data_IF_739755634939
#
_entry.id   IF_739755634939
#
_cell.length_a   1.000
_cell.length_b   1.000
_cell.length_c   1.000
_cell.angle_alpha   90.00
_cell.angle_beta   90.00
_cell.angle_gamma   90.00
#
_symmetry.space_group_name_H-M   'P 1'
#
loop_
_entity.id
_entity.type
_entity.pdbx_description
1 polymer ?
#
# COMPACT_ATOMS: atom_id res chain seq x y z
N UNK A 1 -48.83 -5.77 -14.74
CA UNK A 1 -48.20 -4.84 -15.51
C UNK A 1 -47.79 -3.50 -14.28
N UNK A 2 -46.70 -3.48 -13.49
CA UNK A 2 -46.36 -3.02 -12.92
C UNK A 2 -45.27 -2.11 -13.19
N UNK A 3 -45.36 -0.94 -13.49
CA UNK A 3 -44.08 0.10 -13.84
C UNK A 3 -42.75 0.27 -12.49
N UNK A 4 -42.23 -0.33 -12.20
CA UNK A 4 -41.28 0.18 -11.13
C UNK A 4 -40.64 1.42 -12.00
N UNK A 5 -41.44 2.49 -11.58
CA UNK A 5 -40.65 4.22 -11.92
C UNK A 5 -39.19 4.01 -11.06
N UNK A 6 -38.06 3.16 -11.71
CA UNK A 6 -36.68 3.21 -11.53
C UNK A 6 -36.75 4.92 -11.38
N UNK A 7 -36.28 5.95 -9.92
CA UNK A 7 -36.26 7.02 -9.89
C UNK A 7 -34.73 6.81 -10.27
N UNK A 8 -33.60 6.97 -11.18
CA UNK A 8 -32.99 7.14 -11.80
C UNK A 8 -32.67 8.82 -10.80
N UNK A 9 -31.89 8.21 -9.66
CA UNK A 9 -30.52 9.77 -9.15
C UNK A 9 -29.87 9.96 -10.42
N UNK A 10 -29.94 11.60 -11.13
CA UNK A 10 -29.52 12.05 -11.86
C UNK A 10 -28.15 11.74 -11.27
N UNK A 11 -27.09 11.44 -11.79
CA UNK A 11 -25.63 11.11 -11.71
C UNK A 11 -25.08 12.72 -12.36
N UNK A 12 -25.06 13.42 -10.91
CA UNK A 12 -24.13 15.20 -11.01
C UNK A 12 -22.97 14.92 -11.77
N UNK A 13 -22.69 15.25 -12.73
CA UNK A 13 -21.40 15.10 -13.95
C UNK A 13 -20.75 16.98 -13.76
N UNK A 14 -19.53 16.61 -14.23
CA UNK A 14 -18.86 18.15 -14.07
C UNK A 14 -19.69 19.36 -14.90
N UNK A 15 -20.26 19.21 -16.13
CA UNK A 15 -21.24 19.98 -16.78
C UNK A 15 -22.17 20.48 -16.12
N UNK A 16 -22.91 19.85 -14.84
CA UNK A 16 -23.80 20.41 -13.97
C UNK A 16 -23.02 21.32 -12.67
N UNK A 17 -21.48 20.47 -12.43
CA UNK A 17 -21.37 21.39 -11.91
C UNK A 17 -20.62 22.94 -11.95
N UNK A 18 -20.08 22.59 -13.56
CA UNK A 18 -20.38 24.51 -14.54
C UNK A 18 -21.04 25.11 -14.04
N UNK A 19 -22.91 24.73 -14.51
CA UNK A 19 -23.44 25.27 -14.14
C UNK A 19 -24.11 25.66 -12.81
N UNK A 20 -24.13 24.94 -11.62
CA UNK A 20 -23.76 25.60 -10.36
C UNK A 20 -22.91 26.32 -10.03
N UNK A 21 -21.78 26.55 -10.77
CA UNK A 21 -20.82 27.98 -10.76
C UNK A 21 -21.63 28.88 -11.07
N UNK A 22 -22.36 28.96 -11.93
CA UNK A 22 -23.01 29.99 -13.19
C UNK A 22 -23.48 30.63 -11.97
N UNK A 23 -24.55 29.60 -11.57
CA UNK A 23 -26.09 30.27 -10.62
C UNK A 23 -25.64 30.67 -9.73
N UNK A 24 -24.29 30.60 -8.61
CA UNK A 24 -24.23 30.87 -7.77
C UNK A 24 -24.00 32.34 -7.32
N UNK A 25 -25.00 32.95 -6.55
CA UNK A 25 -25.03 34.21 -6.57
C UNK A 25 -23.79 34.96 -5.55
N UNK A 26 -23.41 34.13 -4.78
CA UNK A 26 -22.55 34.60 -3.22
C UNK A 26 -20.86 34.39 -4.22
N UNK A 27 -20.70 34.16 -4.86
CA UNK A 27 -19.37 34.08 -5.76
C UNK A 27 -18.96 35.51 -6.43
N UNK A 28 -17.75 36.08 -6.29
CA UNK A 28 -17.20 36.95 -6.75
C UNK A 28 -16.97 36.43 -8.18
N UNK A 29 -17.40 37.76 -9.35
CA UNK A 29 -17.14 37.09 -10.93
C UNK A 29 -15.32 36.66 -11.38
N UNK A 30 -14.44 36.85 -10.69
CA UNK A 30 -13.03 36.55 -10.49
C UNK A 30 -13.42 35.00 -9.96
N UNK A 31 -13.96 34.76 -9.15
CA UNK A 31 -13.76 33.79 -8.15
C UNK A 31 -14.39 32.75 -9.07
N UNK A 32 -15.49 33.02 -10.01
CA UNK A 32 -16.40 32.22 -10.70
C UNK A 32 -15.63 31.53 -11.61
N UNK A 33 -15.10 32.61 -12.48
CA UNK A 33 -14.14 32.49 -13.51
C UNK A 33 -12.49 31.41 -13.33
N UNK A 34 -12.17 31.48 -11.74
CA UNK A 34 -11.21 30.48 -11.48
C UNK A 34 -11.63 29.23 -11.49
N UNK A 35 -12.84 28.93 -11.13
CA UNK A 35 -13.41 27.89 -10.62
C UNK A 35 -13.58 27.25 -11.80
N UNK A 36 -14.71 27.83 -12.83
CA UNK A 36 -15.00 27.64 -14.23
C UNK A 36 -13.61 27.21 -15.04
N UNK A 37 -12.96 27.39 -14.89
CA UNK A 37 -11.41 27.26 -15.53
C UNK A 37 -10.48 26.31 -14.91
N UNK A 38 -10.68 25.88 -13.96
CA UNK A 38 -9.84 24.88 -13.33
C UNK A 38 -10.83 23.52 -13.20
N UNK A 39 -11.80 23.30 -13.10
CA UNK A 39 -13.05 22.27 -14.10
C UNK A 39 -12.68 22.30 -15.26
N UNK A 40 -12.97 22.86 -16.46
CA UNK A 40 -12.40 22.67 -17.59
C UNK A 40 -11.06 22.29 -17.67
N UNK A 41 -10.71 22.52 -17.25
CA UNK A 41 -8.74 22.10 -17.33
C UNK A 41 -8.48 20.67 -16.39
N UNK A 42 -9.39 20.27 -15.74
CA UNK A 42 -9.45 19.28 -15.16
C UNK A 42 -9.79 17.78 -16.20
N UNK A 43 -11.42 19.08 -16.44
CA UNK A 43 -11.58 17.48 -17.61
C UNK A 43 -10.70 17.66 -18.73
N UNK A 44 -10.11 18.83 -19.19
CA UNK A 44 -9.01 18.44 -20.50
C UNK A 44 -8.05 17.09 -19.67
N UNK A 45 -7.36 17.65 -18.83
CA UNK A 45 -6.16 16.59 -18.10
C UNK A 45 -6.41 15.42 -18.20
N UNK A 46 -8.15 15.45 -18.21
CA UNK A 46 -8.47 13.39 -17.76
C UNK A 46 -9.36 13.00 -19.71
N UNK A 47 -8.92 13.94 -20.48
CA UNK A 47 -9.15 14.18 -21.89
C UNK A 47 -10.72 13.53 -22.02
N UNK A 48 -11.36 13.98 -21.50
CA UNK A 48 -12.94 13.56 -21.30
C UNK A 48 -13.73 15.05 -21.30
N UNK A 49 -15.38 15.32 -22.30
CA UNK A 49 -15.77 16.05 -21.87
C UNK A 49 -16.46 16.25 -20.17
N UNK A 50 -16.64 17.30 -20.19
CA UNK A 50 -17.23 17.59 -18.50
C UNK A 50 -18.73 17.20 -18.19
N UNK A 51 -19.88 16.75 -19.36
CA UNK A 51 -20.70 16.04 -18.94
C UNK A 51 -20.57 14.47 -18.89
N UNK A 52 -19.09 14.06 -20.02
CA UNK A 52 -19.32 12.25 -19.19
C UNK A 52 -18.51 12.60 -17.99
N UNK A 53 -17.77 12.91 -17.26
CA UNK A 53 -17.28 13.15 -16.13
C UNK A 53 -17.89 12.99 -15.05
N UNK A 54 -18.61 11.73 -14.36
CA UNK A 54 -19.37 11.60 -13.12
C UNK A 54 -18.72 12.76 -11.63
N UNK A 55 -19.64 13.67 -10.92
CA UNK A 55 -19.01 13.91 -10.07
C UNK A 55 -19.15 13.54 -8.66
N UNK A 56 -19.14 12.51 -8.59
CA UNK A 56 -18.71 11.50 -7.42
C UNK A 56 -17.32 11.65 -6.99
N UNK A 57 -17.34 11.87 -6.00
CA UNK A 57 -15.86 12.44 -5.12
C UNK A 57 -14.76 10.74 -5.46
N UNK A 58 -15.77 9.59 -5.23
CA UNK A 58 -15.04 8.65 -4.92
C UNK A 58 -14.36 8.20 -6.55
N UNK A 59 -15.24 8.20 -7.21
CA UNK A 59 -14.84 7.86 -8.62
C UNK A 59 -13.64 9.11 -9.07
N UNK A 60 -13.95 10.86 -8.88
CA UNK A 60 -13.08 11.97 -9.44
C UNK A 60 -11.74 11.88 -8.60
N UNK A 61 -11.73 10.70 -7.38
CA UNK A 61 -10.46 10.58 -6.71
C UNK A 61 -9.88 9.70 -7.41
N UNK A 62 -10.29 8.42 -7.65
CA UNK A 62 -9.94 7.31 -8.27
C UNK A 62 -9.05 7.85 -9.61
N UNK A 63 -9.74 8.79 -10.41
CA UNK A 63 -9.28 9.60 -11.98
C UNK A 63 -8.38 10.21 -11.73
N UNK A 64 -8.19 11.29 -10.24
CA UNK A 64 -7.16 12.01 -10.69
C UNK A 64 -5.74 11.41 -9.23
N UNK A 65 -6.15 10.33 -9.32
CA UNK A 65 -4.69 9.99 -8.69
C UNK A 65 -4.23 9.44 -9.78
N UNK A 66 -4.42 9.15 -11.07
CA UNK A 66 -3.65 8.73 -12.42
C UNK A 66 -3.05 10.09 -12.96
N UNK A 67 -3.45 11.36 -12.57
CA UNK A 67 -3.10 12.41 -13.04
C UNK A 67 -1.79 12.35 -12.22
N UNK A 68 -0.44 12.99 -12.83
CA UNK A 68 0.48 13.28 -12.76
C UNK A 68 1.04 14.61 -13.19
N UNK A 69 1.39 15.44 -12.90
CA UNK A 69 1.46 17.26 -13.02
C UNK A 69 2.63 17.46 -14.25
N UNK A 70 4.04 16.41 -14.04
CA UNK A 70 4.86 16.49 -15.16
C UNK A 70 4.34 15.92 -16.45
N UNK A 71 3.17 14.74 -16.31
CA UNK A 71 2.86 14.18 -17.89
C UNK A 71 1.70 15.47 -18.14
N UNK A 72 0.92 16.07 -17.52
CA UNK A 72 0.43 16.98 -18.15
C UNK A 72 0.53 18.79 -18.74
N UNK A 73 1.96 18.00 -18.02
CA UNK A 73 2.47 19.66 -18.41
C UNK A 73 2.62 21.10 -17.32
N UNK A 74 2.17 20.98 -16.14
CA UNK A 74 2.00 22.06 -15.34
C UNK A 74 2.59 21.90 -14.03
N UNK A 75 2.95 22.42 -12.86
CA UNK A 75 3.51 22.67 -12.15
C UNK A 75 2.82 21.89 -11.21
N UNK A 76 3.51 21.30 -9.69
CA UNK A 76 2.86 20.70 -8.62
C UNK A 76 1.44 21.63 -8.02
N UNK A 77 1.89 22.77 -7.59
CA UNK A 77 0.66 23.47 -7.46
C UNK A 77 0.01 23.80 -7.81
N UNK A 78 0.08 23.96 -9.54
CA UNK A 78 -0.95 24.35 -10.62
C UNK A 78 -2.46 22.98 -10.40
N UNK A 79 -1.83 22.01 -10.15
CA UNK A 79 -2.79 20.77 -10.37
C UNK A 79 -3.13 20.70 -9.11
N UNK A 80 -2.48 20.82 -7.86
CA UNK A 80 -2.96 21.39 -6.32
C UNK A 80 -3.97 22.29 -6.33
N UNK A 81 -3.48 23.05 -6.74
CA UNK A 81 -4.87 23.91 -7.03
C UNK A 81 -6.40 24.02 -7.42
N UNK A 82 -6.15 23.53 -9.08
CA UNK A 82 -6.82 23.18 -9.71
C UNK A 82 -8.01 22.19 -8.96
N UNK A 83 -7.49 20.73 -8.05
CA UNK A 83 -8.27 19.72 -7.21
C UNK A 83 -9.24 20.50 -6.30
N UNK A 84 -8.24 21.48 -5.51
CA UNK A 84 -9.16 21.97 -4.31
C UNK A 84 -9.87 23.04 -4.99
N UNK A 85 -10.18 23.71 -6.15
CA UNK A 85 -11.16 24.74 -6.84
C UNK A 85 -12.31 23.67 -7.34
N UNK A 86 -11.96 22.53 -7.91
CA UNK A 86 -12.44 21.61 -8.20
C UNK A 86 -13.55 20.80 -6.93
N UNK A 87 -12.75 20.34 -5.77
CA UNK A 87 -13.50 20.50 -4.66
C UNK A 87 -14.41 21.53 -3.73
N UNK A 88 -14.08 22.55 -3.72
CA UNK A 88 -14.70 24.14 -3.73
C UNK A 88 -16.21 23.45 -4.83
N UNK A 89 -15.97 23.44 -5.89
CA UNK A 89 -17.10 23.77 -7.13
C UNK A 89 -17.95 22.45 -6.78
N UNK A 90 -17.43 21.25 -6.81
CA UNK A 90 -18.62 19.95 -6.42
C UNK A 90 -19.58 20.66 -5.23
N UNK A 91 -18.77 21.12 -4.11
CA UNK A 91 -19.75 21.75 -2.79
C UNK A 91 -20.58 22.46 -3.16
N UNK A 92 -20.74 23.52 -4.52
CA UNK A 92 -21.88 23.93 -4.91
C UNK A 92 -22.85 23.43 -5.30
N UNK A 93 -23.04 22.20 -5.86
CA UNK A 93 -23.95 20.94 -6.32
C UNK A 93 -24.48 20.84 -5.30
N UNK A 94 -24.22 20.82 -3.91
CA UNK A 94 -24.88 19.67 -3.12
C UNK A 94 -26.16 21.07 -2.18
N UNK A 95 -27.01 21.50 -2.47
CA UNK A 95 -27.89 22.66 -2.14
C UNK A 95 -27.67 23.31 -0.77
N UNK A 96 -26.08 23.01 0.05
CA UNK A 96 -26.41 23.47 1.22
C UNK A 96 -25.46 24.72 1.10
N UNK A 97 -25.47 25.67 1.12
CA UNK A 97 -24.42 26.69 1.32
C UNK A 97 -24.10 26.74 2.70
N UNK A 98 -23.46 25.81 3.04
CA UNK A 98 -22.07 25.87 4.69
C UNK A 98 -21.30 27.32 3.84
N UNK A 99 -21.69 28.06 4.83
CA UNK A 99 -20.87 29.80 5.11
C UNK A 99 -19.73 28.99 5.52
N UNK A 100 -18.33 29.01 4.37
CA UNK A 100 -17.01 28.59 5.33
C UNK A 100 -16.58 29.67 6.47
N UNK A 101 -17.40 28.89 7.66
CA UNK A 101 -16.97 29.18 8.82
C UNK A 101 -15.26 29.38 9.07
N UNK A 102 -14.72 30.42 8.82
CA UNK A 102 -13.20 30.24 8.60
C UNK A 102 -12.76 29.28 10.07
N UNK A 103 -13.43 29.26 11.18
CA UNK A 103 -13.19 28.06 12.10
C UNK A 103 -14.37 27.34 11.93
N UNK A 104 -14.04 25.50 12.16
CA UNK A 104 -15.24 25.01 12.08
C UNK A 104 -15.42 24.99 13.23
N UNK A 105 -16.84 24.19 13.73
CA UNK A 105 -17.80 24.57 14.87
C UNK A 105 -16.95 23.07 15.35
N UNK A 106 -17.41 23.66 16.90
CA UNK A 106 -16.46 22.35 17.40
C UNK A 106 -17.15 22.77 18.98
N UNK A 107 -18.14 21.89 19.31
CA UNK A 107 -18.47 21.54 20.52
C UNK A 107 -17.62 22.21 21.88
N UNK A 108 -18.00 22.98 23.04
CA UNK A 108 -16.78 22.81 24.04
C UNK A 108 -15.91 22.00 24.43
N UNK A 109 -16.16 20.46 24.78
CA UNK A 109 -15.97 19.12 25.03
C UNK A 109 -14.79 19.37 23.92
N UNK A 110 -15.53 18.98 22.35
CA UNK A 110 -14.54 18.37 21.91
C UNK A 110 -12.77 19.96 21.60
N UNK A 111 -13.38 21.10 22.10
CA UNK A 111 -12.60 21.94 22.22
C UNK A 111 -11.31 21.63 23.19
N UNK A 112 -12.13 21.41 24.05
CA UNK A 112 -11.19 21.33 25.72
C UNK A 112 -10.30 19.81 25.30
N UNK A 113 -11.28 18.54 25.12
CA UNK A 113 -10.13 17.89 23.96
C UNK A 113 -8.75 17.84 23.07
N UNK A 114 -9.35 18.92 22.06
CA UNK A 114 -8.21 19.48 21.07
C UNK A 114 -6.94 19.87 21.79
N UNK A 115 -7.41 20.97 23.01
CA UNK A 115 -6.88 21.61 23.85
C UNK A 115 -5.62 21.03 24.70
N UNK A 116 -6.00 19.90 25.35
CA UNK A 116 -5.37 18.56 26.14
C UNK A 116 -4.18 17.69 25.25
N UNK A 117 -4.34 18.02 24.33
CA UNK A 117 -3.40 17.10 23.09
C UNK A 117 -2.26 17.98 22.97
N UNK A 118 -1.17 17.31 23.57
CA UNK A 118 0.41 17.66 23.72
C UNK A 118 0.84 18.43 22.40
N UNK A 119 1.01 16.97 21.56
CA UNK A 119 1.30 17.87 20.31
C UNK A 119 0.40 18.21 18.85
N UNK A 120 1.23 18.82 18.39
CA UNK A 120 0.55 19.59 17.40
C UNK A 120 -0.69 18.83 16.44
N UNK A 121 0.52 17.55 15.79
CA UNK A 121 0.34 16.66 14.71
C UNK A 121 -0.96 15.68 15.49
N UNK A 122 -1.26 15.36 16.85
CA UNK A 122 -2.18 14.77 17.47
C UNK A 122 -3.64 15.73 17.49
N UNK A 123 -3.40 17.11 17.28
CA UNK A 123 -4.24 17.74 17.58
C UNK A 123 -5.25 17.59 16.50
N UNK A 124 -3.87 18.17 14.93
CA UNK A 124 -4.29 18.05 13.57
C UNK A 124 -4.89 16.72 13.32
N UNK A 125 -4.45 15.99 13.79
CA UNK A 125 -5.14 14.16 13.53
C UNK A 125 -6.42 14.44 13.88
N UNK A 126 -6.80 14.36 15.09
CA UNK A 126 -8.24 14.37 15.61
C UNK A 126 -9.32 15.55 15.20
N UNK A 127 -8.77 16.66 14.90
CA UNK A 127 -9.56 17.69 14.68
C UNK A 127 -11.03 17.59 13.50
N UNK A 128 -10.02 16.59 12.34
CA UNK A 128 -10.88 16.22 11.77
C UNK A 128 -11.83 15.55 12.15
N UNK A 129 -11.73 14.60 12.70
CA UNK A 129 -13.21 13.91 13.61
C UNK A 129 -13.85 14.29 15.00
N UNK A 130 -13.22 15.52 15.24
CA UNK A 130 -13.81 16.51 16.23
C UNK A 130 -14.86 17.62 16.05
N UNK A 131 -14.32 18.24 14.27
CA UNK A 131 -15.58 18.66 13.60
C UNK A 131 -16.56 17.86 13.46
N UNK A 132 -16.46 16.51 12.82
CA UNK A 132 -17.65 15.99 12.17
C UNK A 132 -18.39 15.24 13.51
N UNK A 133 -18.26 14.83 14.38
CA UNK A 133 -18.70 14.64 15.66
C UNK A 133 -19.64 15.85 15.83
N UNK A 134 -18.75 17.36 16.19
CA UNK A 134 -19.07 18.37 16.72
C UNK A 134 -20.61 18.55 15.77
N UNK A 135 -20.25 18.45 14.62
CA UNK A 135 -21.42 19.08 13.43
C UNK A 135 -22.81 17.91 13.29
N UNK A 136 -22.75 16.45 13.98
CA UNK A 136 -23.52 15.50 14.22
C UNK A 136 -24.03 15.40 15.50
N UNK A 137 -23.71 16.24 16.58
CA UNK A 137 -23.79 15.83 17.90
C UNK A 137 -23.77 15.03 18.45
N UNK A 138 -22.39 14.07 18.21
CA UNK A 138 -21.34 13.19 19.12
C UNK A 138 -20.75 13.49 19.92
N UNK A 139 -20.82 13.37 21.25
CA UNK A 139 -20.04 13.49 22.11
C UNK A 139 -18.66 12.71 22.21
N UNK A 140 -17.37 13.06 23.06
CA UNK A 140 -16.47 12.48 22.93
C UNK A 140 -16.69 11.13 23.43
N UNK A 141 -17.07 10.79 24.64
CA UNK A 141 -17.69 9.81 25.35
C UNK A 141 -18.56 8.43 24.24
N UNK A 142 -18.98 9.22 23.06
CA UNK A 142 -19.78 8.18 22.51
C UNK A 142 -18.98 7.66 21.22
N UNK A 143 -18.05 8.37 20.87
CA UNK A 143 -16.88 7.39 19.93
C UNK A 143 -16.61 6.23 20.21
N UNK A 144 -17.34 5.38 19.20
CA UNK A 144 -17.26 4.01 18.93
C UNK A 144 -16.78 3.85 17.61
N UNK A 145 -16.63 2.13 17.67
CA UNK A 145 -16.37 1.64 16.08
C UNK A 145 -18.11 2.55 15.01
N UNK A 146 -18.84 2.09 15.39
CA UNK A 146 -20.01 2.70 14.40
C UNK A 146 -19.99 4.13 14.19
N UNK A 147 -19.24 4.80 14.61
CA UNK A 147 -18.79 6.15 14.41
C UNK A 147 -18.11 6.31 13.04
N UNK A 148 -16.98 5.27 13.09
CA UNK A 148 -15.92 5.39 12.10
C UNK A 148 -16.17 5.33 10.60
N UNK A 149 -17.11 4.29 10.27
CA UNK A 149 -17.58 4.46 8.95
C UNK A 149 -18.38 5.27 8.56
N UNK A 150 -19.42 5.97 9.43
CA UNK A 150 -19.86 6.98 9.16
C UNK A 150 -18.85 8.53 8.75
N UNK A 151 -18.22 8.49 9.74
CA UNK A 151 -17.22 9.40 9.47
C UNK A 151 -16.05 9.30 8.36
N UNK A 152 -15.72 7.79 7.85
CA UNK A 152 -15.18 7.74 6.76
C UNK A 152 -15.91 7.91 5.29
N UNK A 153 -16.89 7.59 5.56
CA UNK A 153 -18.11 8.10 3.98
C UNK A 153 -18.16 9.80 4.29
N UNK A 154 -18.09 10.30 5.54
CA UNK A 154 -17.93 12.38 5.43
C UNK A 154 -16.69 12.72 4.87
N UNK A 155 -15.31 12.02 5.06
CA UNK A 155 -14.38 12.38 4.64
C UNK A 155 -14.36 11.92 2.75
N UNK A 156 -14.84 10.27 2.30
CA UNK A 156 -14.57 10.38 1.20
C UNK A 156 -15.82 11.36 0.49
N UNK A 157 -16.51 11.86 0.75
CA UNK A 157 -17.95 12.77 -0.07
C UNK A 157 -17.25 14.43 -0.09
N UNK A 158 -16.04 14.85 0.85
CA UNK A 158 -16.10 15.96 1.57
C UNK A 158 -14.25 16.37 0.48
N UNK A 159 -13.67 15.27 0.51
CA UNK A 159 -12.31 15.75 -0.22
C UNK A 159 -11.67 14.75 -1.28
N UNK A 160 -11.69 15.51 -2.33
CA UNK A 160 -11.02 14.83 -3.73
C UNK A 160 -9.24 14.35 -3.53
N UNK A 161 -8.81 14.40 -2.15
CA UNK A 161 -7.35 14.13 -2.68
C UNK A 161 -7.05 13.33 -1.10
N UNK A 162 -7.55 13.37 0.09
CA UNK A 162 -7.58 12.98 1.14
C UNK A 162 -7.53 11.00 0.90
N UNK A 163 -6.84 10.12 1.37
CA UNK A 163 -7.07 8.73 1.55
C UNK A 163 -7.77 8.72 2.62
N UNK A 164 -9.15 8.13 2.34
CA UNK A 164 -10.19 8.33 3.79
C UNK A 164 -9.56 7.16 4.57
N UNK A 165 -8.85 5.93 3.86
CA UNK A 165 -8.75 4.83 4.44
C UNK A 165 -7.76 5.28 5.46
N UNK A 166 -6.81 5.52 5.18
CA UNK A 166 -5.26 6.11 5.52
C UNK A 166 -5.59 7.49 6.87
N UNK A 167 -6.70 8.39 6.25
CA UNK A 167 -6.93 8.83 7.32
C UNK A 167 -7.49 8.47 8.42
N UNK A 168 -8.44 7.82 8.37
CA UNK A 168 -9.11 6.95 9.24
C UNK A 168 -8.18 6.51 9.93
N UNK A 169 -7.67 5.47 9.50
CA UNK A 169 -6.78 4.61 9.88
C UNK A 169 -5.19 5.41 10.97
N UNK A 170 -5.07 6.51 10.85
CA UNK A 170 -4.43 7.34 11.43
C UNK A 170 -5.34 8.42 12.54
N UNK A 171 -6.41 8.72 12.41
CA UNK A 171 -7.21 8.55 13.82
C UNK A 171 -7.48 7.77 14.43
N UNK A 172 -8.12 6.65 14.12
CA UNK A 172 -7.68 5.63 15.15
C UNK A 172 -6.82 5.77 15.83
N UNK A 173 -5.18 5.29 15.31
CA UNK A 173 -3.99 5.02 16.11
C UNK A 173 -3.63 6.19 17.19
N UNK A 174 -4.08 7.91 16.81
CA UNK A 174 -3.98 8.48 17.37
C UNK A 174 -5.06 8.93 18.77
N UNK A 175 -6.41 8.66 18.64
CA UNK A 175 -6.97 8.70 19.58
C UNK A 175 -6.29 7.19 20.22
N UNK A 176 -6.48 6.01 20.11
CA UNK A 176 -5.75 5.07 21.02
C UNK A 176 -4.26 5.45 21.91
N UNK A 177 -3.78 6.20 21.42
CA UNK A 177 -2.84 6.83 21.64
C UNK A 177 -3.38 7.93 22.82
N UNK A 178 -3.84 8.77 22.64
CA UNK A 178 -4.25 9.73 23.39
C UNK A 178 -4.73 9.36 25.07
N UNK A 179 -5.22 7.82 24.62
CA UNK A 179 -5.76 6.91 25.88
C UNK A 179 -4.67 6.62 26.24
N UNK A 180 -3.76 5.60 25.57
CA UNK A 180 -2.26 5.17 26.30
C UNK A 180 -1.69 5.97 27.07
N UNK A 181 -1.63 7.86 26.67
CA UNK A 181 -0.82 8.51 27.37
C UNK A 181 -1.55 8.89 28.46
N UNK A 182 -3.11 8.22 28.90
CA UNK A 182 -3.42 9.12 30.38
C UNK A 182 -4.45 10.75 29.94
N UNK A 183 -4.10 10.81 28.72
CA UNK A 183 -4.83 12.24 28.19
C UNK A 183 -6.62 11.88 28.36
N UNK A 184 -7.21 10.81 27.88
CA UNK A 184 -8.51 10.85 28.00
C UNK A 184 -8.70 8.92 28.47
N UNK A 185 -8.42 8.48 29.38
CA UNK A 185 -8.66 7.38 29.79
C UNK A 185 -10.01 6.72 29.95
N UNK A 186 -11.40 7.44 29.97
CA UNK A 186 -11.96 7.10 29.67
C UNK A 186 -13.31 7.00 29.03
N UNK A 187 -12.19 7.05 27.72
CA UNK A 187 -12.55 7.02 26.30
C UNK A 187 -12.74 5.68 25.85
N UNK A 188 -14.13 5.50 24.81
CA UNK A 188 -13.54 3.88 24.32
C UNK A 188 -12.57 3.76 23.27
N UNK A 189 -11.57 2.61 23.51
CA UNK A 189 -10.99 2.05 22.72
C UNK A 189 -11.45 2.18 21.11
N UNK A 190 -10.62 2.51 20.37
CA UNK A 190 -11.64 2.10 18.85
C UNK A 190 -10.75 0.85 18.12
N UNK A 191 -10.92 0.18 17.69
CA UNK A 191 -10.63 -1.31 17.13
C UNK A 191 -9.57 -0.35 15.91
N UNK A 192 -8.84 -0.50 15.80
CA UNK A 192 -7.38 -0.27 14.52
C UNK A 192 -7.48 -1.11 13.53
N UNK A 193 -8.33 -0.52 12.23
CA UNK A 193 -8.15 -1.30 11.21
C UNK A 193 -6.69 -2.15 10.92
N UNK A 194 -7.40 -3.28 11.07
CA UNK A 194 -6.38 -4.47 11.30
C UNK A 194 -5.17 -4.35 10.46
N UNK A 195 -3.87 -3.95 10.97
CA UNK A 195 -2.43 -3.87 10.34
C UNK A 195 -2.43 -5.32 9.56
N UNK A 196 -2.17 -5.50 8.30
CA UNK A 196 -2.10 -6.29 7.69
C UNK A 196 -0.17 -6.91 8.15
N UNK A 197 0.32 -6.15 8.77
CA UNK A 197 1.59 -6.52 9.53
C UNK A 197 1.72 -7.66 11.15
N UNK A 198 0.41 -6.80 11.55
CA UNK A 198 0.52 -7.84 13.13
C UNK A 198 -0.38 -8.57 13.26
N UNK A 199 -1.03 -9.55 12.51
CA UNK A 199 -1.96 -10.56 13.03
C UNK A 199 -1.76 -12.31 13.15
N UNK A 200 -0.08 -12.08 12.93
CA UNK A 200 0.23 -13.49 13.15
C UNK A 200 0.23 -13.72 15.02
N UNK A 201 0.16 -14.93 15.52
CA UNK A 201 0.93 -14.65 16.94
C UNK A 201 2.22 -14.90 17.09
N UNK A 202 3.10 -14.51 17.82
CA UNK A 202 4.70 -14.76 18.01
C UNK A 202 4.52 -16.10 18.05
N UNK A 203 5.90 -16.52 17.61
CA UNK A 203 6.39 -17.96 17.71
C UNK A 203 6.20 -18.57 19.33
N UNK A 204 6.81 -17.34 19.98
CA UNK A 204 7.06 -17.27 21.49
C UNK A 204 5.84 -18.16 22.10
N UNK A 205 4.94 -17.37 21.91
CA UNK A 205 3.56 -17.89 22.46
C UNK A 205 3.18 -19.42 22.12
N UNK A 206 3.83 -20.37 21.18
CA UNK A 206 3.17 -21.16 20.75
C UNK A 206 4.19 -22.29 21.81
N UNK A 207 3.70 -23.86 21.98
CA UNK A 207 3.94 -24.43 22.96
C UNK A 207 5.54 -24.50 22.49
N UNK A 208 6.66 -25.38 23.69
CA UNK A 208 8.08 -25.07 23.20
C UNK A 208 8.92 -26.28 22.70
N UNK A 209 7.89 -27.14 22.68
CA UNK A 209 8.42 -28.27 21.75
C UNK A 209 7.82 -27.93 20.09
N UNK A 210 6.51 -27.35 19.46
CA UNK A 210 6.47 -26.88 18.50
C UNK A 210 7.33 -25.70 17.69
N UNK A 211 8.44 -24.87 18.68
CA UNK A 211 9.41 -24.12 18.34
C UNK A 211 10.73 -25.02 18.44
N UNK A 212 10.83 -25.70 18.87
CA UNK A 212 12.21 -26.63 18.88
C UNK A 212 12.22 -27.39 17.76
N UNK A 213 10.56 -27.87 17.31
CA UNK A 213 10.59 -28.41 15.92
C UNK A 213 10.98 -27.75 14.60
N UNK A 214 10.29 -26.12 15.16
CA UNK A 214 10.19 -25.05 13.94
C UNK A 214 11.87 -24.91 13.71
N UNK A 215 12.32 -24.72 14.42
CA UNK A 215 13.99 -24.15 14.78
C UNK A 215 15.30 -25.60 14.20
N UNK A 216 14.86 -26.79 14.59
CA UNK A 216 15.31 -27.63 14.22
C UNK A 216 15.07 -28.04 12.28
N UNK A 217 13.90 -27.53 11.62
CA UNK A 217 13.83 -27.65 9.99
C UNK A 217 14.41 -26.56 9.86
N UNK A 218 14.21 -25.54 10.64
CA UNK A 218 15.06 -24.18 9.91
C UNK A 218 16.34 -24.19 9.82
N UNK A 219 16.99 -25.25 10.91
CA UNK A 219 18.75 -25.24 10.74
C UNK A 219 18.88 -26.59 9.70
N UNK A 220 18.03 -27.38 9.72
CA UNK A 220 17.84 -28.23 8.75
C UNK A 220 18.38 -27.50 6.93
N UNK A 221 17.27 -26.75 6.81
CA UNK A 221 17.09 -25.70 5.91
C UNK A 221 18.44 -25.05 5.26
N UNK A 222 19.22 -24.52 6.05
CA UNK A 222 20.03 -23.45 6.42
C UNK A 222 21.42 -24.14 6.12
N UNK A 223 21.50 -25.38 6.60
CA UNK A 223 22.85 -26.35 6.87
C UNK A 223 22.63 -27.42 6.34
N UNK A 224 22.61 -27.40 5.09
CA UNK A 224 22.45 -28.88 4.21
C UNK A 224 23.99 -29.71 4.29
N UNK A 225 23.75 -30.84 4.82
CA UNK A 225 24.98 -32.03 4.28
C UNK A 225 24.67 -32.46 2.93
N UNK A 226 25.58 -31.84 2.43
CA UNK A 226 25.48 -32.36 0.78
C UNK A 226 26.00 -33.80 0.97
N UNK A 227 25.91 -34.64 1.34
CA UNK A 227 26.05 -35.96 1.17
C UNK A 227 24.79 -36.85 2.14
N UNK A 228 24.38 -36.19 2.59
CA UNK A 228 22.82 -36.54 3.59
C UNK A 228 22.13 -36.60 2.35
N UNK A 229 20.55 -37.90 2.43
CA UNK A 229 19.71 -38.26 1.68
C UNK A 229 18.20 -37.85 1.88
N UNK A 230 18.32 -36.80 3.18
CA UNK A 230 17.93 -36.18 3.89
C UNK A 230 17.40 -34.61 3.73
N UNK A 231 16.65 -33.83 3.05
CA UNK A 231 16.96 -32.33 3.10
C UNK A 231 17.13 -31.79 1.92
N UNK A 232 16.73 -30.83 1.62
CA UNK A 232 16.79 -30.01 -0.10
C UNK A 232 18.11 -30.16 0.04
N UNK A 233 18.45 -30.41 -1.57
CA UNK A 233 19.85 -30.37 -2.23
C UNK A 233 20.48 -29.44 -2.16
N UNK A 234 20.45 -27.93 -1.67
CA UNK A 234 21.08 -27.44 -1.45
C UNK A 234 20.53 -26.39 0.05
N UNK A 235 21.10 -26.07 0.54
CA UNK A 235 21.74 -24.77 1.35
C UNK A 235 20.85 -23.73 1.25
N UNK A 236 19.63 -23.23 1.96
CA UNK A 236 18.30 -22.23 1.35
C UNK A 236 19.19 -20.87 1.95
N UNK A 237 19.11 -19.93 1.32
CA UNK A 237 20.05 -18.81 1.22
C UNK A 237 18.92 -18.14 2.67
N UNK A 238 19.58 -17.00 3.91
CA UNK A 238 18.45 -16.19 4.97
C UNK A 238 17.70 -16.01 4.82
N UNK A 239 17.22 -15.40 3.48
CA UNK A 239 15.92 -14.88 3.22
C UNK A 239 14.82 -16.08 2.80
N UNK A 240 15.48 -16.77 2.41
CA UNK A 240 14.50 -18.07 2.14
C UNK A 240 13.71 -18.72 3.24
N UNK A 241 14.88 -18.84 4.00
CA UNK A 241 14.47 -19.77 5.48
C UNK A 241 14.04 -18.73 6.43
N UNK A 242 13.84 -17.75 6.32
CA UNK A 242 13.08 -16.72 7.06
C UNK A 242 11.62 -16.36 6.57
N UNK A 243 11.13 -16.48 5.23
CA UNK A 243 10.06 -16.42 4.47
C UNK A 243 9.32 -18.13 4.75
N UNK A 244 10.05 -19.22 4.98
CA UNK A 244 10.11 -19.96 5.44
C UNK A 244 9.11 -20.04 7.44
N UNK A 245 9.98 -19.82 8.15
CA UNK A 245 9.58 -18.94 9.83
C UNK A 245 8.27 -18.61 9.47
N UNK A 246 8.53 -17.54 8.84
CA UNK A 246 7.09 -16.47 8.55
C UNK A 246 5.41 -17.28 8.00
N UNK A 247 5.90 -18.21 7.15
CA UNK A 247 4.72 -19.20 6.39
C UNK A 247 3.99 -20.12 7.50
N UNK A 248 5.04 -20.89 8.61
CA UNK A 248 5.35 -21.37 9.30
C UNK A 248 4.34 -21.02 10.16
N UNK A 249 4.60 -19.61 10.63
CA UNK A 249 4.16 -18.78 11.77
C UNK A 249 1.94 -18.48 11.60
N UNK A 250 2.31 -18.35 9.91
CA UNK A 250 1.19 -18.10 9.44
C UNK A 250 -0.22 -18.84 9.68
N UNK A 251 0.54 -20.09 8.92
CA UNK A 251 -0.18 -21.54 9.16
C UNK A 251 -0.91 -21.88 11.03
N UNK A 252 0.28 -21.66 11.53
CA UNK A 252 -0.33 -22.08 13.31
C UNK A 252 -1.26 -20.97 13.43
N UNK A 253 -0.54 -19.86 13.28
CA UNK A 253 -1.41 -18.89 13.96
C UNK A 253 -3.19 -19.08 12.97
N UNK A 254 -3.24 -19.93 12.08
CA UNK A 254 -4.72 -19.68 10.55
C UNK A 254 -5.27 -20.53 11.62
N UNK A 255 -4.75 -21.97 12.45
CA UNK A 255 -5.37 -22.82 12.91
C UNK A 255 -5.54 -22.60 14.74
N UNK A 256 -4.99 -21.51 14.87
CA UNK A 256 -5.76 -21.13 15.96
C UNK A 256 -7.06 -19.91 16.31
N UNK A 257 -6.63 -19.07 14.71
CA UNK A 257 -8.03 -18.60 14.56
C UNK A 257 -9.24 -19.42 14.08
N UNK A 258 -8.91 -20.36 13.73
CA UNK A 258 -10.43 -21.30 13.34
C UNK A 258 -10.65 -22.24 14.12
N UNK A 259 -9.99 -22.03 15.25
CA UNK A 259 -10.62 -22.93 16.83
C UNK A 259 -9.44 -23.92 17.02
N UNK A 260 -8.59 -24.36 16.83
CA UNK A 260 -7.62 -25.07 17.14
C UNK A 260 -6.73 -24.42 18.27
N UNK A 261 -6.89 -25.27 19.95
CA UNK A 261 -6.52 -25.14 21.25
C UNK A 261 -5.02 -24.30 20.38
N UNK A 262 -4.09 -23.24 21.06
CA UNK A 262 -3.02 -23.11 21.07
C UNK A 262 -1.63 -24.22 20.89
N UNK A 263 -2.35 -24.70 22.34
CA UNK A 263 -1.68 -26.20 23.21
C UNK A 263 -1.34 -27.31 22.17
N UNK A 264 -2.23 -27.67 21.80
CA UNK A 264 -2.32 -28.33 20.36
C UNK A 264 -2.31 -29.18 19.42
N UNK A 265 -0.96 -27.61 19.22
CA UNK A 265 -0.20 -27.14 18.12
C UNK A 265 1.23 -27.31 18.44
N UNK A 266 1.85 -28.75 19.11
CA UNK A 266 2.89 -29.02 19.69
C UNK A 266 4.49 -29.15 18.11
N UNK A 267 4.22 -29.59 17.27
CA UNK A 267 5.25 -29.61 15.86
C UNK A 267 4.39 -29.50 14.57
N UNK A 268 5.50 -29.52 13.75
CA UNK A 268 5.02 -29.23 12.24
C UNK A 268 4.53 -29.86 11.31
N UNK A 269 4.20 -31.28 12.37
CA UNK A 269 3.06 -32.49 11.41
C UNK A 269 1.23 -31.94 11.90
N UNK A 270 1.47 -31.23 13.07
CA UNK A 270 -0.20 -30.93 13.19
C UNK A 270 -0.47 -30.16 12.16
N UNK A 271 0.18 -28.96 11.34
CA UNK A 271 0.19 -28.16 10.37
C UNK A 271 0.01 -29.04 8.84
N UNK A 272 0.32 -29.85 8.94
CA UNK A 272 0.45 -30.66 7.45
C UNK A 272 -0.20 -32.09 7.22
N UNK A 273 -1.57 -31.91 8.58
CA UNK A 273 -2.32 -33.33 8.81
C UNK A 273 -3.09 -32.37 7.96
N UNK A 274 -4.14 -33.53 6.96
CA UNK A 274 -4.64 -32.79 5.98
C UNK A 274 -6.05 -32.25 6.46
N UNK A 275 -6.66 -32.49 7.17
CA UNK A 275 -7.46 -31.64 7.53
C UNK A 275 -6.90 -29.46 7.80
N UNK A 276 -5.50 -30.00 8.67
CA UNK A 276 -5.20 -28.35 9.16
C UNK A 276 -4.68 -28.00 8.10
N UNK A 277 -4.15 -28.58 6.82
CA UNK A 277 -3.49 -28.20 6.06
C UNK A 277 -4.56 -27.93 4.69
N UNK A 278 -6.15 -28.27 5.02
CA UNK A 278 -6.78 -27.56 3.91
C UNK A 278 -7.81 -26.53 4.90
N UNK A 279 -7.72 -26.21 6.23
CA UNK A 279 -8.22 -25.69 7.03
C UNK A 279 -7.42 -24.08 6.93
N UNK A 280 -5.95 -24.29 6.69
CA UNK A 280 -5.34 -22.96 6.31
C UNK A 280 -5.27 -22.65 4.62
N UNK A 281 -5.70 -23.63 4.00
CA UNK A 281 -5.69 -23.17 2.63
C UNK A 281 -6.90 -22.35 2.40
N UNK A 282 -7.86 -22.96 2.94
CA UNK A 282 -9.64 -22.26 3.08
C UNK A 282 -9.53 -20.69 3.57
N UNK A 283 -9.30 -20.64 5.06
CA UNK A 283 -8.75 -19.38 5.56
C UNK A 283 -8.37 -18.35 4.34
N UNK A 284 -6.96 -18.69 3.88
CA UNK A 284 -6.26 -17.43 2.73
C UNK A 284 -7.53 -17.62 1.62
N UNK A 285 -7.99 -18.54 0.98
CA UNK A 285 -8.92 -18.40 -0.49
C UNK A 285 -10.43 -17.28 0.13
N UNK A 286 -11.22 -18.01 1.34
CA UNK A 286 -11.97 -17.26 2.05
C UNK A 286 -11.46 -15.46 2.23
N UNK A 287 -10.34 -15.19 2.63
CA UNK A 287 -9.41 -13.91 3.05
C UNK A 287 -9.63 -13.11 1.64
N UNK A 288 -9.05 -14.14 0.47
CA UNK A 288 -8.69 -13.15 -1.35
C UNK A 288 -10.17 -12.98 -1.91
N UNK A 289 -11.69 -13.82 -0.83
CA UNK A 289 -12.88 -13.94 -2.17
C UNK A 289 -13.17 -14.68 -2.69
N UNK A 290 -12.49 -15.65 -2.33
CA UNK A 290 -12.10 -17.06 -2.96
C UNK A 290 -11.62 -17.08 -4.11
N UNK A 291 -10.41 -16.21 -4.72
CA UNK A 291 -9.60 -15.78 -5.60
C UNK A 291 -8.42 -16.94 -4.63
N UNK A 292 -7.72 -17.40 -5.83
CA UNK A 292 -6.15 -17.99 -5.66
C UNK A 292 -5.27 -16.92 -5.29
N UNK A 293 -4.53 -16.55 -5.17
CA UNK A 293 -3.44 -15.88 -4.50
C UNK A 293 -2.14 -16.22 -5.34
N UNK A 294 -1.31 -16.12 -5.94
CA UNK A 294 -0.03 -15.95 -6.16
C UNK A 294 0.67 -16.71 -5.38
N UNK A 295 0.82 -16.10 -3.71
CA UNK A 295 1.97 -16.33 -3.09
C UNK A 295 1.03 -17.72 -2.23
N UNK A 296 -0.14 -18.10 -2.29
CA UNK A 296 -0.85 -19.03 -1.78
C UNK A 296 -0.03 -20.70 -2.02
N UNK A 297 0.46 -20.74 -3.07
CA UNK A 297 0.67 -21.89 -3.95
C UNK A 297 2.40 -21.87 -2.90
N UNK A 298 2.91 -21.14 -2.92
CA UNK A 298 4.25 -20.87 -2.29
C UNK A 298 4.34 -21.17 -0.99
N UNK A 299 2.87 -20.74 -0.51
CA UNK A 299 3.19 -21.18 1.09
C UNK A 299 2.66 -22.53 1.21
N UNK A 300 1.69 -23.63 0.37
CA UNK A 300 1.29 -24.73 -0.20
C UNK A 300 2.71 -25.81 -0.19
N UNK A 301 3.73 -25.10 -0.91
CA UNK A 301 5.00 -25.74 -1.39
C UNK A 301 6.07 -26.21 -0.27
N UNK A 302 5.97 -24.94 0.61
CA UNK A 302 6.71 -25.00 2.06
C UNK A 302 6.09 -26.16 3.06
N UNK A 303 4.80 -26.16 2.87
CA UNK A 303 4.33 -27.09 3.62
C UNK A 303 4.16 -28.32 3.57
N UNK A 304 4.32 -28.60 2.13
CA UNK A 304 4.57 -30.02 1.21
C UNK A 304 5.84 -30.36 1.50
N UNK A 305 7.11 -29.87 1.78
CA UNK A 305 8.47 -29.73 1.42
C UNK A 305 8.61 -30.08 3.37
N UNK A 306 7.83 -29.09 3.90
CA UNK A 306 8.35 -29.55 5.62
C UNK A 306 7.51 -31.39 5.92
N UNK A 307 6.79 -31.42 5.33
CA UNK A 307 5.55 -32.66 5.04
C UNK A 307 6.53 -34.02 4.38
N UNK A 308 6.99 -33.44 3.44
CA UNK A 308 8.20 -34.91 3.15
C UNK A 308 9.66 -34.82 3.98
N UNK A 309 10.28 -33.85 4.08
CA UNK A 309 11.47 -33.95 4.85
C UNK A 309 11.63 -33.98 6.45
N UNK A 310 10.89 -32.60 7.27
CA UNK A 310 10.70 -33.36 8.61
C UNK A 310 10.15 -34.12 9.07
N UNK A 311 8.66 -33.90 8.70
CA UNK A 311 7.81 -34.82 9.39
C UNK A 311 7.58 -36.53 8.11
N UNK A 312 8.22 -36.71 7.73
CA UNK A 312 8.92 -37.82 6.41
C UNK A 312 7.20 -38.67 6.90
N UNK A 313 6.27 -37.88 5.86
CA UNK A 313 4.98 -38.38 5.14
C UNK A 313 4.99 -39.53 4.50
N UNK A 314 4.28 -40.37 4.64
CA UNK A 314 4.29 -41.31 3.76
C UNK A 314 4.13 -41.00 1.97
N UNK A 315 4.42 -41.56 1.24
CA UNK A 315 4.47 -41.27 -0.06
C UNK A 315 2.91 -40.82 -0.34
N UNK A 316 2.14 -41.68 -0.07
CA UNK A 316 0.68 -41.63 -0.28
C UNK A 316 -0.03 -40.58 0.02
N UNK A 317 0.05 -40.09 1.27
CA UNK A 317 -0.22 -39.01 2.00
C UNK A 317 0.24 -37.52 1.27
N UNK A 318 1.23 -37.49 1.08
CA UNK A 318 2.34 -36.31 0.63
C UNK A 318 1.78 -36.17 -1.12
N UNK A 319 1.54 -36.99 -2.08
CA UNK A 319 0.81 -37.41 -2.99
C UNK A 319 -0.52 -35.89 -3.22
N UNK A 320 -1.31 -36.72 -1.98
CA UNK A 320 -2.60 -36.12 -1.87
C UNK A 320 -2.60 -34.95 -1.18
N UNK A 321 -1.53 -34.04 -0.27
CA UNK A 321 -1.58 -32.44 -0.33
C UNK A 321 -0.73 -31.74 -1.61
N UNK A 322 0.59 -32.82 -2.44
CA UNK A 322 1.04 -32.41 -3.31
C UNK A 322 -0.41 -32.31 -4.85
N UNK A 323 -1.42 -32.73 -4.74
CA UNK A 323 -2.35 -32.77 -5.69
C UNK A 323 -3.40 -31.55 -5.59
N UNK A 324 -3.46 -31.23 -4.07
CA UNK A 324 -4.09 -29.80 -3.86
C UNK A 324 -3.32 -28.82 -4.04
N UNK A 325 -2.11 -29.05 -3.67
CA UNK A 325 -0.97 -28.04 -4.11
C UNK A 325 -1.15 -27.12 -5.44
N UNK A 326 -0.88 -28.63 -6.74
CA UNK A 326 -1.48 -28.39 -8.09
C UNK A 326 -2.52 -27.73 -8.84
N UNK A 327 -3.66 -27.79 -7.86
CA UNK A 327 -4.70 -27.24 -7.87
C UNK A 327 -4.85 -25.70 -8.03
N UNK A 328 -4.07 -25.19 -7.03
CA UNK A 328 -3.90 -23.81 -6.79
C UNK A 328 -2.90 -22.94 -7.88
N UNK A 329 -2.09 -23.64 -8.84
CA UNK A 329 -1.03 -22.78 -9.64
C UNK A 329 -1.26 -21.84 -10.81
N UNK A 330 -1.89 -21.06 -10.31
CA UNK A 330 -1.88 -19.95 -11.74
C UNK A 330 -0.82 -20.18 -12.51
N UNK A 331 -1.33 -20.63 -13.44
CA UNK A 331 0.12 -20.18 -14.65
C UNK A 331 -0.27 -18.82 -15.27
N UNK A 332 0.63 -18.10 -15.51
CA UNK A 332 0.63 -16.79 -15.83
C UNK A 332 1.65 -16.56 -16.30
N UNK A 333 1.91 -16.49 -18.13
CA UNK A 333 2.90 -15.73 -19.22
C UNK A 333 3.04 -14.61 -19.41
N UNK A 334 4.64 -13.82 -18.74
CA UNK A 334 4.99 -12.29 -18.82
C UNK A 334 4.47 -11.73 -17.64
N UNK A 335 4.58 -10.39 -17.88
CA UNK A 335 3.67 -9.31 -17.18
C UNK A 335 2.45 -9.21 -16.77
N UNK A 336 1.80 -9.19 -15.50
CA UNK A 336 0.93 -9.06 -14.55
C UNK A 336 0.06 -7.90 -15.42
N UNK A 337 -1.40 -7.90 -15.22
CA UNK A 337 -1.91 -6.93 -15.98
C UNK A 337 -1.83 -5.63 -15.32
N UNK A 338 -1.67 -5.56 -13.84
CA UNK A 338 -0.78 -4.67 -13.12
C UNK A 338 0.21 -3.71 -13.38
N UNK A 339 1.46 -4.58 -13.86
CA UNK A 339 2.97 -4.57 -13.95
C UNK A 339 2.65 -4.09 -15.80
N UNK A 340 1.76 -4.40 -16.88
CA UNK A 340 1.65 -4.24 -17.91
C UNK A 340 0.97 -2.31 -18.01
N UNK A 341 0.22 -1.83 -16.99
CA UNK A 341 -0.51 -1.14 -17.08
C UNK A 341 0.47 -0.13 -16.63
N UNK A 342 1.12 -0.17 -15.63
CA UNK A 342 2.20 0.23 -14.86
C UNK A 342 3.66 0.81 -16.01
N UNK A 343 4.34 0.13 -17.13
CA UNK A 343 4.92 -0.05 -17.95
C UNK A 343 4.15 0.92 -18.88
N UNK A 344 3.08 0.90 -19.35
CA UNK A 344 2.53 1.30 -20.27
C UNK A 344 3.22 3.02 -20.31
N UNK A 345 3.31 3.24 -19.60
CA UNK A 345 3.36 5.31 -19.22
C UNK A 345 4.66 5.49 -20.08
N UNK A 346 5.83 4.17 -20.54
CA UNK A 346 6.91 4.29 -21.44
C UNK A 346 6.25 3.87 -23.15
N UNK A 347 5.26 3.70 -23.44
CA UNK A 347 4.47 3.68 -25.04
C UNK A 347 4.83 5.38 -25.11
N UNK A 348 4.66 6.39 -24.73
CA UNK A 348 4.99 7.66 -24.75
C UNK A 348 6.20 8.15 -24.48
N UNK A 349 6.74 8.42 -26.21
CA UNK A 349 8.14 8.67 -26.55
C UNK A 349 8.68 9.69 -25.39
N UNK A 350 7.81 10.59 -25.24
CA UNK A 350 8.35 11.76 -23.82
C UNK A 350 8.44 11.34 -22.96
N UNK A 351 7.57 10.73 -22.01
CA UNK A 351 8.35 9.71 -20.99
C UNK A 351 9.59 8.93 -21.12
N UNK A 352 9.99 8.59 -22.07
CA UNK A 352 10.90 7.69 -22.06
C UNK A 352 12.50 8.50 -22.36
N UNK A 353 12.02 9.78 -23.01
CA UNK A 353 13.00 11.24 -23.07
C UNK A 353 12.83 11.58 -21.58
N UNK A 354 11.77 11.65 -20.96
CA UNK A 354 12.45 12.34 -19.40
C UNK A 354 13.29 11.62 -18.45
N UNK A 355 12.61 10.26 -18.83
CA UNK A 355 13.16 8.70 -17.70
C UNK A 355 14.70 9.18 -18.48
N UNK A 356 15.04 8.96 -19.85
CA UNK A 356 16.42 9.16 -20.02
C UNK A 356 17.53 10.43 -20.05
N UNK A 357 16.92 11.43 -19.92
CA UNK A 357 17.40 12.77 -19.15
C UNK A 357 17.46 12.86 -17.63
N UNK A 358 16.87 12.15 -16.57
CA UNK A 358 16.43 12.21 -15.35
C UNK A 358 17.96 12.46 -15.02
N UNK A 359 19.29 11.92 -15.01
CA UNK A 359 20.30 11.92 -14.16
C UNK A 359 21.22 13.46 -14.78
N UNK A 360 20.89 14.04 -15.90
CA UNK A 360 21.44 14.65 -16.48
C UNK A 360 20.72 16.45 -15.98
N UNK A 361 19.17 15.82 -15.54
CA UNK A 361 18.60 16.88 -14.51
C UNK A 361 18.67 17.39 -13.56
N UNK A 362 18.38 16.13 -13.07
CA UNK A 362 19.06 16.08 -11.80
C UNK A 362 20.24 16.63 -11.06
N UNK A 363 21.13 15.92 -11.66
CA UNK A 363 22.48 17.05 -12.11
C UNK A 363 23.01 18.38 -11.75
N UNK A 364 22.07 18.71 -12.91
CA UNK A 364 22.13 20.43 -13.08
C UNK A 364 21.37 21.15 -12.11
N UNK A 365 20.54 20.44 -11.89
CA UNK A 365 19.38 21.12 -10.57
C UNK A 365 20.55 20.96 -9.57
N UNK A 366 21.15 20.14 -8.55
CA UNK A 366 21.53 20.30 -7.69
C UNK A 366 23.04 21.11 -7.71
N UNK A 367 23.42 21.17 -8.85
CA UNK A 367 25.18 22.06 -9.24
C UNK A 367 24.26 23.57 -9.29
N UNK A 368 22.90 23.91 -9.86
CA UNK A 368 22.70 25.73 -10.11
C UNK A 368 22.01 25.63 -8.93
N UNK A 369 22.53 24.95 -7.41
CA UNK A 369 21.97 25.60 -5.91
C UNK A 369 22.97 25.90 -5.56
N UNK A 370 22.76 27.20 -5.01
CA UNK A 370 23.91 28.18 -3.86
C UNK A 370 24.20 27.13 -2.70
N UNK A 371 23.03 26.71 -2.08
CA UNK A 371 23.20 25.52 -1.21
C UNK A 371 21.99 24.35 -1.56
N UNK A 372 23.33 23.35 -1.99
CA UNK A 372 22.63 21.90 -2.29
C UNK A 372 22.13 21.00 -0.68
N UNK A 373 20.69 21.05 -0.60
CA UNK A 373 20.31 20.19 0.83
C UNK A 373 20.63 19.01 0.69
N UNK A 374 20.14 17.95 1.48
CA UNK A 374 20.28 16.41 1.58
C UNK A 374 19.18 15.83 0.40
N UNK A 375 18.20 16.36 0.22
CA UNK A 375 17.21 16.25 -0.66
C UNK A 375 17.49 16.09 -2.43
N UNK A 376 18.29 17.35 -2.63
CA UNK A 376 19.61 17.51 -3.78
C UNK A 376 20.07 16.31 -4.11
N UNK A 377 20.74 16.08 -3.28
CA UNK A 377 21.41 14.83 -3.10
C UNK A 377 21.19 13.31 -3.06
N UNK A 378 20.15 13.16 -2.62
CA UNK A 378 19.28 12.11 -2.46
C UNK A 378 18.76 11.94 -3.79
N UNK A 379 18.34 13.08 -4.93
CA UNK A 379 17.82 13.06 -5.98
C UNK A 379 18.86 12.81 -7.29
N UNK A 380 19.87 13.06 -7.08
CA UNK A 380 21.25 12.98 -7.66
C UNK A 380 21.18 11.16 -7.19
N UNK A 381 21.58 10.97 -6.96
CA UNK A 381 21.94 9.48 -5.92
C UNK A 381 20.64 7.98 -7.08
N UNK A 382 19.60 8.87 -6.41
CA UNK A 382 18.02 8.15 -7.10
C UNK A 382 17.97 8.21 -8.80
N UNK A 383 18.70 9.24 -9.33
CA UNK A 383 18.32 9.19 -11.00
C UNK A 383 19.97 8.75 -11.70
N UNK A 384 20.84 9.16 -10.90
CA UNK A 384 21.96 8.03 -10.98
C UNK A 384 21.75 6.30 -11.12
N UNK A 385 21.13 5.75 -10.11
CA UNK A 385 20.64 4.71 -9.79
C UNK A 385 19.68 4.13 -10.86
N UNK A 386 18.72 5.09 -11.73
CA UNK A 386 18.14 5.08 -12.54
C UNK A 386 18.80 4.87 -14.11
N UNK A 387 20.10 5.58 -14.56
CA UNK A 387 20.81 5.64 -14.95
C UNK A 387 21.81 4.30 -15.42
N UNK A 388 21.96 3.78 -14.14
CA UNK A 388 22.64 2.41 -13.89
C UNK A 388 21.70 1.45 -14.61
N UNK A 389 20.43 1.46 -14.33
CA UNK A 389 19.44 0.72 -14.29
C UNK A 389 18.92 -0.01 -16.00
N UNK A 390 19.36 1.26 -16.43
CA UNK A 390 19.11 1.82 -18.21
C UNK A 390 20.04 0.95 -18.70
N UNK A 391 21.02 1.16 -18.16
CA UNK A 391 22.29 0.90 -18.90
C UNK A 391 23.16 -0.77 -18.65
N UNK A 392 22.92 -1.14 -17.43
CA UNK A 392 22.89 -2.62 -16.72
C UNK A 392 22.01 -2.75 -16.32
N UNK A 393 20.69 -3.42 -16.86
CA UNK A 393 19.83 -4.00 -15.93
C UNK A 393 19.89 -5.17 -15.10
N UNK A 394 19.78 -4.72 -13.96
CA UNK A 394 19.88 -5.42 -12.53
C UNK A 394 18.85 -5.65 -11.90
N UNK A 395 18.75 -6.67 -10.89
CA UNK A 395 17.44 -6.73 -9.61
C UNK A 395 17.92 -5.60 -8.84
N UNK A 396 16.90 -4.70 -8.10
CA UNK A 396 16.80 -3.50 -7.08
C UNK A 396 17.70 -4.27 -6.15
N UNK A 397 18.01 -5.33 -5.36
CA UNK A 397 18.69 -5.76 -4.51
C UNK A 397 20.33 -5.67 -4.71
N UNK A 398 20.72 -6.09 -5.87
CA UNK A 398 21.80 -6.36 -6.50
C UNK A 398 22.66 -4.62 -6.63
N UNK A 399 21.57 -3.64 -7.12
CA UNK A 399 21.91 -2.04 -7.43
C UNK A 399 22.19 -1.81 -5.91
N UNK A 400 21.16 -2.01 -4.62
CA UNK A 400 21.33 -1.63 -3.38
C UNK A 400 22.63 -1.50 -2.53
N UNK A 401 23.25 -3.12 -3.16
CA UNK A 401 24.26 -3.66 -2.89
C UNK A 401 25.90 -3.34 -3.67
N UNK A 402 25.52 -2.61 -4.45
CA UNK A 402 26.85 -1.97 -5.14
C UNK A 402 28.23 -1.63 -4.37
N UNK A 403 29.29 -2.01 -4.33
CA UNK A 403 29.89 -1.90 -3.58
C UNK A 403 31.13 -1.17 -4.06
N UNK A 404 31.76 0.46 -4.10
CA UNK A 404 32.51 0.86 -4.77
C UNK A 404 34.03 -0.14 -5.32
N UNK A 405 34.51 -0.27 -3.86
CA UNK A 405 35.48 -1.40 -4.11
C UNK A 405 35.58 -2.73 -4.52
N UNK A 406 34.89 -3.18 -4.78
CA UNK A 406 34.50 -4.69 -4.48
C UNK A 406 33.97 -4.94 -6.26
N UNK A 407 33.05 -4.34 -6.52
CA UNK A 407 31.95 -4.39 -7.64
C UNK A 407 32.19 -3.29 -8.65
N UNK A 408 32.84 -2.41 -8.45
CA UNK A 408 33.81 -1.16 -9.51
C UNK A 408 34.74 -1.40 -10.12
N UNK A 409 34.86 -1.89 -11.14
CA UNK A 409 36.82 -2.06 -11.85
C UNK A 409 36.87 -1.41 -12.63
N UNK A 410 37.77 -0.67 -12.53
CA UNK A 410 38.26 0.66 -13.06
C UNK A 410 39.55 0.22 -14.18
N UNK A 411 39.37 -0.01 -15.22
CA UNK A 411 39.62 -0.09 -16.40
C UNK A 411 40.16 0.96 -17.12
N UNK A 412 41.31 0.77 -18.25
CA UNK A 412 42.12 1.92 -18.86
C UNK A 412 43.28 2.48 -18.16
N UNK A 413 43.49 3.81 -19.04
CA UNK A 413 44.41 4.40 -18.51
C UNK A 413 44.46 5.75 -18.73
N UNK A 414 44.87 6.94 -18.32
CA UNK A 414 44.78 8.61 -18.04
C UNK A 414 42.93 8.74 -19.04
N UNK A 415 43.11 9.42 -19.52
CA UNK A 415 42.02 10.16 -20.52
C UNK A 415 40.96 8.81 -20.37
N UNK A 416 41.74 7.78 -21.35
CA UNK A 416 40.82 6.60 -21.52
C UNK A 416 39.98 5.96 -20.32
N UNK A 417 40.67 5.73 -18.94
CA UNK A 417 39.96 5.13 -18.13
C UNK A 417 38.80 5.09 -17.87
N UNK A 418 37.97 4.32 -17.54
CA UNK A 418 36.56 3.78 -17.51
C UNK A 418 36.47 3.23 -16.47
N UNK A 419 34.78 2.62 -15.78
CA UNK A 419 34.23 2.17 -14.81
C UNK A 419 33.60 0.99 -15.36
N UNK A 420 33.88 -0.10 -14.88
CA UNK A 420 33.21 -1.47 -15.24
C UNK A 420 32.63 -1.83 -14.02
N UNK A 421 30.89 -2.37 -14.34
CA UNK A 421 30.32 -3.08 -12.96
C UNK A 421 30.28 -4.78 -13.36
N UNK A 422 31.02 -5.45 -12.02
CA UNK A 422 30.89 -6.85 -12.02
C UNK A 422 30.25 -6.96 -10.82
N UNK A 423 29.24 -7.71 -11.10
CA UNK A 423 28.41 -8.44 -9.76
C UNK A 423 28.64 -9.88 -9.96
N UNK A 424 29.49 -10.62 -8.98
CA UNK A 424 29.42 -12.06 -9.23
C UNK A 424 28.41 -12.70 -9.00
N UNK A 425 28.23 -13.70 -10.19
CA UNK A 425 27.01 -15.07 -9.87
C UNK A 425 26.98 -15.12 -8.17
N UNK A 426 27.79 -15.48 -7.41
CA UNK A 426 26.89 -15.68 -6.14
C UNK A 426 26.08 -14.87 -5.32
N UNK A 427 26.56 -13.20 -5.74
CA UNK A 427 26.30 -12.06 -5.58
C UNK A 427 24.50 -12.09 -6.25
N UNK A 428 24.37 -13.11 -6.82
CA UNK A 428 22.84 -12.89 -7.63
C UNK A 428 22.11 -13.72 -7.56
N UNK A 429 20.84 -13.41 -7.52
CA UNK A 429 20.12 -14.52 -7.63
C UNK A 429 19.61 -15.93 -8.24
N UNK A 430 20.24 -15.45 -9.31
CA UNK A 430 19.55 -16.93 -10.76
C UNK A 430 21.75 -17.39 -10.77
N UNK A 431 22.33 -16.91 -9.50
CA UNK A 431 23.82 -17.65 -10.09
C UNK A 431 24.32 -16.88 -11.35
N UNK A 432 24.10 -15.80 -11.73
CA UNK A 432 25.19 -15.15 -13.41
C UNK A 432 25.17 -14.36 -12.94
N UNK A 433 26.52 -14.01 -12.98
CA UNK A 433 27.33 -12.97 -13.46
C UNK A 433 26.80 -11.65 -13.78
N UNK A 434 27.01 -10.23 -13.57
CA UNK A 434 27.04 -8.82 -14.52
C UNK A 434 27.71 -8.60 -14.61
#
# INVERSE_FOLDING_TARGET
MNQHTDISVTELNLADVLDAIDRATDLSATRKRDLRSDVKAIARWLDRPASSINADATELRARLDNLHHVQIGVSEKRLRNAISNLNTAIELTFATPVARRRTPYRTPEWKARLAACEKDWERHRIAGLATYCSETGIKESDVNDTVIPAYRDHLARKSLRKDPDRAIKMTIQTWNRLIDQGVAPHLQRLTPSRSNLHWTTPLSDFPQEFQADVDCWLDRVSNVDILSEDGPPKALRPQTVENIRVAIRKSATVLVLTGTPIESITSLAVLVEMQHFRTILRFFLDRNEGTVPTWLYGLASKLVTIARYQVKLPEQELDALAAIKARMKVSQDGLTEKNKLRLGQFDEPRNVALLIQLPAFATARARGRVRASRWDALDVMYSLSVDILISVPMRRFNLAAIDIDRHIIWRGQGAGRYAQIMIPGDDTKNEVAI
#
